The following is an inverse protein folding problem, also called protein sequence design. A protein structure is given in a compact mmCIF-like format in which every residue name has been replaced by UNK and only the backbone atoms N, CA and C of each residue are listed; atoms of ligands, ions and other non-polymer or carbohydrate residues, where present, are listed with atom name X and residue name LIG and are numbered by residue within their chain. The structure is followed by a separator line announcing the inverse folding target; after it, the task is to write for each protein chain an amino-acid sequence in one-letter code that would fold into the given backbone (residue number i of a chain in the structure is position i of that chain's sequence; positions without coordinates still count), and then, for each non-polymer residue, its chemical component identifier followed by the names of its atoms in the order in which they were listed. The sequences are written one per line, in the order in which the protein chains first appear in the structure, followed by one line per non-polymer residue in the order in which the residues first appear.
data_IF_548369449531
#
_entry.id   IF_548369449531
#
_cell.length_a   1.000
_cell.length_b   1.000
_cell.length_c   1.000
_cell.angle_alpha   90.00
_cell.angle_beta   90.00
_cell.angle_gamma   90.00
#
_symmetry.space_group_name_H-M   'P 1'
#
loop_
_entity.id
_entity.type
_entity.pdbx_description
1 polymer ?
#
# COMPACT_ATOMS: atom_id res chain seq x y z
N UNK A 1 -48.89 -21.08 6.91
CA UNK A 1 -47.99 -20.72 8.29
C UNK A 1 -47.43 -20.57 8.31
N UNK A 2 -46.75 -19.50 7.66
CA UNK A 2 -44.82 -19.78 7.71
C UNK A 2 -44.29 -19.26 9.11
N UNK A 3 -44.14 -20.25 9.52
CA UNK A 3 -43.15 -20.24 11.08
C UNK A 3 -41.77 -19.06 11.01
N UNK A 4 -41.63 -17.78 11.33
CA UNK A 4 -40.76 -17.33 11.79
C UNK A 4 -39.68 -17.50 12.52
N UNK A 5 -38.89 -18.31 11.70
CA UNK A 5 -37.67 -18.72 12.41
C UNK A 5 -36.74 -17.98 12.67
N UNK A 6 -36.80 -17.46 13.53
CA UNK A 6 -35.82 -16.49 14.54
C UNK A 6 -35.01 -17.01 14.85
N UNK A 7 -33.56 -17.42 14.14
CA UNK A 7 -32.34 -17.43 14.62
C UNK A 7 -32.09 -16.26 15.68
N UNK A 8 -32.33 -16.88 17.26
CA UNK A 8 -32.00 -15.97 18.29
C UNK A 8 -30.16 -15.85 17.93
N UNK A 9 -29.95 -14.43 17.44
CA UNK A 9 -28.65 -13.79 17.79
C UNK A 9 -28.56 -13.46 19.16
N UNK A 10 -28.05 -14.23 20.01
CA UNK A 10 -28.27 -14.53 21.34
C UNK A 10 -26.11 -13.92 21.25
N UNK A 11 -26.57 -12.26 21.20
CA UNK A 11 -25.30 -11.76 21.81
C UNK A 11 -24.93 -11.48 23.26
N UNK A 12 -24.29 -12.49 23.49
CA UNK A 12 -23.72 -12.52 24.91
C UNK A 12 -23.46 -10.69 25.49
N UNK A 13 -23.85 -10.32 26.47
CA UNK A 13 -23.68 -9.27 27.03
C UNK A 13 -22.26 -9.06 27.27
N UNK A 14 -21.32 -8.12 26.63
CA UNK A 14 -20.10 -7.64 26.72
C UNK A 14 -19.68 -8.45 28.64
N UNK A 15 -18.32 -8.99 29.22
CA UNK A 15 -18.08 -9.51 30.25
C UNK A 15 -17.31 -10.75 30.48
N UNK A 16 -16.65 -10.87 31.79
CA UNK A 16 -15.60 -12.01 32.36
C UNK A 16 -15.65 -12.98 30.79
N UNK A 17 -16.45 -13.39 30.40
CA UNK A 17 -16.23 -14.41 29.16
C UNK A 17 -15.40 -14.21 27.96
N UNK A 18 -15.18 -12.82 27.83
CA UNK A 18 -14.39 -12.81 26.90
C UNK A 18 -12.86 -12.64 26.94
N UNK A 19 -12.70 -12.05 28.15
CA UNK A 19 -11.01 -13.06 28.74
C UNK A 19 -11.09 -14.21 28.13
N UNK A 20 -11.66 -15.25 29.06
CA UNK A 20 -11.31 -16.87 28.23
C UNK A 20 -11.73 -17.16 27.36
N UNK A 21 -12.53 -16.28 26.47
CA UNK A 21 -12.23 -16.57 24.85
C UNK A 21 -11.23 -16.01 24.31
N UNK A 22 -10.86 -15.16 24.56
CA UNK A 22 -9.53 -14.25 24.10
C UNK A 22 -8.13 -15.12 24.51
N UNK A 23 -8.26 -15.93 25.85
CA UNK A 23 -7.40 -16.75 26.17
C UNK A 23 -7.33 -17.80 25.20
N UNK A 24 -8.17 -18.57 25.12
CA UNK A 24 -8.59 -19.55 24.23
C UNK A 24 -7.91 -19.40 22.90
N UNK A 25 -8.35 -18.18 21.97
CA UNK A 25 -8.13 -17.88 21.09
C UNK A 25 -6.51 -17.57 20.89
N UNK A 26 -6.36 -17.10 21.45
CA UNK A 26 -4.05 -17.07 21.82
C UNK A 26 -3.77 -18.31 21.87
N UNK A 27 -4.40 -18.77 22.36
CA UNK A 27 -3.91 -20.88 22.67
C UNK A 27 -3.92 -21.27 20.78
N UNK A 28 -4.88 -21.45 20.95
CA UNK A 28 -5.70 -21.88 19.38
C UNK A 28 -4.42 -21.16 18.07
N UNK A 29 -4.37 -19.63 18.38
CA UNK A 29 -3.65 -19.28 17.57
C UNK A 29 -1.62 -19.35 17.47
N UNK A 30 -1.39 -19.94 18.97
CA UNK A 30 -0.28 -20.30 19.20
C UNK A 30 0.04 -21.56 18.85
N UNK A 31 -1.01 -22.27 18.81
CA UNK A 31 -0.78 -23.66 18.21
C UNK A 31 -1.24 -24.05 16.74
N UNK A 32 -1.64 -23.33 16.07
CA UNK A 32 -1.71 -23.09 14.62
C UNK A 32 -0.16 -23.18 14.36
N UNK A 33 0.28 -21.76 14.58
CA UNK A 33 1.57 -21.47 14.16
C UNK A 33 2.78 -22.42 14.08
N UNK A 34 2.75 -23.06 15.83
CA UNK A 34 3.37 -24.36 15.95
C UNK A 34 3.12 -25.68 14.69
N UNK A 35 2.18 -25.67 14.82
CA UNK A 35 1.37 -27.01 13.30
C UNK A 35 1.67 -26.58 12.01
N UNK A 36 1.42 -25.01 11.78
CA UNK A 36 2.25 -24.67 10.56
C UNK A 36 3.68 -25.20 10.22
N UNK A 37 4.81 -24.50 11.28
CA UNK A 37 5.89 -24.78 11.21
C UNK A 37 6.72 -26.52 10.82
N UNK A 38 5.71 -27.11 12.08
CA UNK A 38 6.14 -28.92 12.04
C UNK A 38 5.71 -29.32 10.30
N UNK A 39 4.02 -29.05 10.07
CA UNK A 39 3.75 -29.30 9.14
C UNK A 39 5.31 -28.93 7.73
N UNK A 40 5.52 -27.84 7.93
CA UNK A 40 6.79 -27.00 7.16
C UNK A 40 8.07 -28.16 7.15
N UNK A 41 8.08 -28.75 8.36
CA UNK A 41 9.02 -28.97 8.89
C UNK A 41 9.35 -31.08 8.22
N UNK A 42 7.99 -31.35 8.38
CA UNK A 42 7.39 -32.51 7.67
C UNK A 42 7.70 -32.71 6.20
N UNK A 43 7.26 -31.92 5.78
CA UNK A 43 7.18 -31.54 4.23
C UNK A 43 8.88 -31.74 3.54
N UNK A 44 9.38 -31.09 3.98
CA UNK A 44 10.94 -30.73 4.12
C UNK A 44 11.77 -32.17 4.01
N UNK A 45 11.32 -33.17 5.37
CA UNK A 45 12.23 -34.25 5.49
C UNK A 45 11.16 -35.49 4.35
N UNK A 46 10.21 -35.24 4.10
CA UNK A 46 9.74 -36.27 3.51
C UNK A 46 10.33 -35.69 1.98
N UNK A 47 10.73 -34.95 1.38
CA UNK A 47 11.52 -34.71 0.45
C UNK A 47 10.70 -35.18 -1.05
N UNK A 48 9.28 -35.49 -0.53
CA UNK A 48 8.35 -36.05 -1.85
C UNK A 48 7.77 -37.32 -1.44
N UNK A 49 8.32 -38.49 -0.53
CA UNK A 49 8.31 -39.22 -0.37
C UNK A 49 6.08 -39.15 0.28
N UNK A 50 4.97 -39.45 -0.56
CA UNK A 50 4.07 -39.83 -0.27
C UNK A 50 4.31 -40.37 1.71
N UNK A 51 4.32 -41.40 1.77
CA UNK A 51 4.38 -42.89 2.14
C UNK A 51 5.01 -42.00 3.30
N UNK A 52 6.38 -41.56 3.59
CA UNK A 52 6.69 -41.15 5.09
C UNK A 52 6.34 -39.79 5.27
N UNK A 53 5.54 -39.03 4.32
CA UNK A 53 4.69 -37.78 4.71
C UNK A 53 3.10 -38.81 5.44
N UNK A 54 2.72 -39.24 4.85
CA UNK A 54 1.40 -39.86 5.70
C UNK A 54 1.59 -40.17 6.80
N UNK A 55 2.67 -41.15 7.05
CA UNK A 55 3.13 -41.56 8.49
C UNK A 55 3.48 -40.11 9.37
N UNK A 56 4.52 -39.14 9.07
CA UNK A 56 5.01 -38.64 9.89
C UNK A 56 3.64 -37.43 9.97
N UNK A 57 2.44 -36.96 9.25
CA UNK A 57 1.29 -36.41 9.73
C UNK A 57 0.76 -37.27 10.43
N UNK A 58 0.28 -38.87 10.70
CA UNK A 58 -0.02 -39.10 11.50
C UNK A 58 0.44 -39.11 12.97
N UNK A 59 1.28 -39.00 12.88
CA UNK A 59 2.58 -38.79 14.38
C UNK A 59 2.36 -37.70 14.83
N UNK A 60 2.62 -37.01 14.00
CA UNK A 60 2.03 -35.33 14.34
C UNK A 60 1.13 -34.94 15.12
N UNK A 61 -0.45 -35.08 14.08
CA UNK A 61 -1.11 -35.76 14.65
C UNK A 61 -1.42 -36.10 16.27
N UNK A 62 -1.09 -37.18 15.97
CA UNK A 62 -1.34 -37.80 17.66
C UNK A 62 -0.23 -37.31 19.01
N UNK A 63 0.88 -36.48 18.26
CA UNK A 63 1.88 -34.99 19.51
C UNK A 63 0.84 -34.10 19.65
N UNK A 64 0.05 -34.18 18.66
CA UNK A 64 -0.41 -32.39 19.07
C UNK A 64 -1.65 -32.42 19.68
N UNK A 65 -1.99 -33.58 20.08
CA UNK A 65 -3.54 -33.78 20.77
C UNK A 65 -3.06 -34.20 21.78
N UNK A 66 -1.86 -34.77 22.38
CA UNK A 66 -1.10 -35.05 23.83
C UNK A 66 -0.65 -33.21 23.85
N UNK A 67 0.20 -32.97 23.08
CA UNK A 67 1.10 -31.77 23.83
C UNK A 67 0.29 -30.48 24.28
N UNK A 68 -0.74 -30.23 22.94
CA UNK A 68 -1.72 -29.20 23.64
C UNK A 68 -3.18 -29.02 24.01
N UNK A 69 -3.41 -30.38 24.24
CA UNK A 69 -4.59 -30.58 25.08
C UNK A 69 -6.17 -30.26 24.18
N UNK A 70 -5.74 -30.65 22.67
CA UNK A 70 -6.48 -30.23 21.82
C UNK A 70 -7.46 -30.93 21.48
N UNK A 71 -8.60 -31.23 21.04
CA UNK A 71 -9.33 -32.74 20.25
C UNK A 71 -8.87 -32.85 19.00
N UNK A 72 -10.01 -33.72 18.33
CA UNK A 72 -9.40 -34.34 16.76
C UNK A 72 -9.84 -32.97 16.14
N UNK A 73 -11.46 -32.80 16.55
CA UNK A 73 -12.00 -31.72 15.74
C UNK A 73 -11.51 -30.20 15.74
N UNK A 74 -10.81 -29.68 17.21
CA UNK A 74 -10.14 -28.51 17.19
C UNK A 74 -8.87 -28.85 16.12
N UNK A 75 -7.84 -29.80 16.00
CA UNK A 75 -6.96 -30.54 15.02
C UNK A 75 -7.38 -30.13 13.72
N UNK A 76 -8.36 -30.52 13.34
CA UNK A 76 -8.82 -30.76 12.37
C UNK A 76 -9.41 -29.37 11.67
N UNK A 77 -9.96 -28.40 12.96
CA UNK A 77 -10.74 -27.18 11.98
C UNK A 77 -9.49 -26.24 11.88
N UNK A 78 -8.44 -25.98 12.34
CA UNK A 78 -7.19 -25.45 12.49
C UNK A 78 -6.39 -25.90 11.28
N UNK A 79 -6.26 -27.35 10.97
CA UNK A 79 -5.35 -27.65 9.60
C UNK A 79 -6.51 -27.40 8.34
N UNK A 80 -7.59 -27.13 8.67
CA UNK A 80 -8.54 -27.06 7.49
C UNK A 80 -8.35 -25.32 7.05
N UNK A 81 -8.18 -24.66 8.20
CA UNK A 81 -7.80 -23.10 8.25
C UNK A 81 -6.76 -23.00 7.81
N UNK A 82 -5.21 -23.57 8.14
CA UNK A 82 -4.12 -23.42 7.09
C UNK A 82 -4.17 -23.86 6.19
N UNK A 83 -4.93 -25.03 5.24
CA UNK A 83 -5.10 -25.30 4.07
C UNK A 83 -6.02 -24.33 3.25
N UNK A 84 -7.30 -23.73 3.77
CA UNK A 84 -7.55 -22.84 3.31
C UNK A 84 -6.73 -21.31 2.95
N UNK A 85 -6.14 -21.21 3.62
CA UNK A 85 -4.93 -19.57 3.53
C UNK A 85 -3.60 -20.14 2.74
N UNK A 86 -3.12 -21.27 2.66
CA UNK A 86 -2.34 -21.95 1.92
C UNK A 86 -3.03 -21.27 0.35
N UNK A 87 -3.75 -22.15 0.15
CA UNK A 87 -4.83 -21.84 -0.87
C UNK A 87 -5.06 -20.35 -1.64
N UNK A 88 -5.39 -19.81 -0.45
CA UNK A 88 -5.02 -18.07 -0.79
C UNK A 88 -4.44 -17.22 -1.06
N UNK A 89 -2.58 -17.82 -0.78
CA UNK A 89 -1.71 -17.42 -0.73
C UNK A 89 -1.37 -17.89 -1.79
N UNK A 90 -1.38 -19.07 -2.51
CA UNK A 90 -0.70 -19.84 -3.74
C UNK A 90 -1.87 -18.55 -4.80
N UNK A 91 -3.35 -18.11 -4.91
CA UNK A 91 -3.80 -18.00 -5.34
C UNK A 91 -3.26 -15.97 -6.03
N UNK A 92 -3.00 -15.45 -4.65
CA UNK A 92 -2.08 -14.47 -4.40
C UNK A 92 -0.99 -14.50 -5.18
N UNK A 93 0.04 -15.40 -5.03
CA UNK A 93 0.99 -15.38 -5.43
C UNK A 93 1.16 -15.57 -7.10
N UNK A 94 0.15 -16.54 -7.89
CA UNK A 94 -0.09 -16.21 -9.27
C UNK A 94 -0.16 -15.19 -10.19
N UNK A 95 -1.72 -14.40 -9.02
CA UNK A 95 -2.07 -12.91 -9.29
C UNK A 95 -0.24 -11.81 -9.41
N UNK A 96 -0.01 -12.39 -8.33
CA UNK A 96 1.42 -11.32 -8.01
C UNK A 96 2.40 -11.53 -9.41
N UNK A 97 2.60 -13.08 -9.74
CA UNK A 97 3.24 -13.09 -10.93
C UNK A 97 3.04 -12.72 -12.05
N UNK A 98 1.56 -12.89 -12.68
CA UNK A 98 1.10 -12.13 -13.57
C UNK A 98 1.12 -10.80 -13.76
N UNK A 99 0.95 -9.90 -12.84
CA UNK A 99 1.37 -8.61 -12.50
C UNK A 99 2.75 -8.10 -12.97
N UNK A 100 3.17 -9.08 -12.23
CA UNK A 100 5.09 -8.53 -13.23
C UNK A 100 5.28 -8.97 -13.89
N UNK A 101 4.70 -9.85 -14.62
CA UNK A 101 5.50 -10.04 -15.88
C UNK A 101 4.60 -9.15 -16.71
N UNK A 102 3.49 -8.54 -16.49
CA UNK A 102 2.80 -7.64 -17.54
C UNK A 102 3.84 -5.99 -17.21
N UNK A 103 4.49 -6.01 -16.01
CA UNK A 103 5.07 -5.02 -15.84
C UNK A 103 6.77 -5.17 -16.62
N UNK A 104 7.16 -6.07 -16.80
CA UNK A 104 8.46 -6.46 -17.16
C UNK A 104 7.99 -6.59 -18.80
N UNK A 105 7.06 -6.99 -19.72
CA UNK A 105 7.12 -6.84 -20.45
C UNK A 105 6.55 -5.21 -21.31
N UNK A 106 6.18 -4.58 -20.34
CA UNK A 106 5.71 -3.11 -20.51
C UNK A 106 7.50 -2.53 -20.85
N UNK A 107 8.27 -2.63 -19.38
CA UNK A 107 9.41 -2.07 -19.64
C UNK A 107 10.59 -2.65 -20.73
N UNK A 108 10.16 -3.86 -20.81
CA UNK A 108 11.32 -4.29 -22.64
C UNK A 108 10.88 -3.14 -23.64
N UNK A 109 9.01 -3.61 -23.65
CA UNK A 109 8.91 -2.68 -24.83
C UNK A 109 9.54 -1.25 -24.82
N UNK A 110 9.65 -0.60 -24.10
CA UNK A 110 9.55 0.72 -23.81
C UNK A 110 11.26 0.59 -23.55
N UNK A 111 12.24 0.11 -23.40
CA UNK A 111 13.29 -0.22 -23.42
C UNK A 111 13.99 -0.18 -25.13
N UNK A 112 13.21 -1.79 -25.90
CA UNK A 112 13.60 -1.54 -27.22
C UNK A 112 12.69 -0.73 -27.93
N UNK A 113 11.80 0.12 -27.55
CA UNK A 113 11.32 1.54 -28.36
C UNK A 113 12.62 2.82 -28.31
N UNK A 114 13.03 2.47 -27.38
CA UNK A 114 13.93 3.41 -27.09
C UNK A 114 15.32 3.29 -27.66
N UNK A 115 15.55 1.82 -27.75
CA UNK A 115 16.39 1.38 -29.06
C UNK A 115 16.72 1.82 -30.22
N UNK A 116 15.54 1.57 -30.58
CA UNK A 116 15.04 1.87 -31.91
C UNK A 116 14.82 3.19 -32.40
N UNK A 117 14.78 4.23 -31.17
CA UNK A 117 14.67 5.58 -31.42
C UNK A 117 15.77 5.78 -30.97
N UNK A 118 16.85 6.83 -32.13
CA UNK A 118 18.26 6.93 -31.95
C UNK A 118 18.17 8.05 -31.06
N UNK A 119 18.39 8.79 -30.18
CA UNK A 119 18.58 9.88 -28.94
C UNK A 119 18.68 10.97 -30.14
N UNK A 120 17.76 11.57 -28.98
CA UNK A 120 17.84 13.03 -30.19
C UNK A 120 18.78 13.79 -30.27
N UNK A 121 19.40 14.24 -31.17
CA UNK A 121 20.20 15.00 -31.51
C UNK A 121 20.91 16.34 -30.83
N UNK A 122 21.83 16.35 -30.40
CA UNK A 122 22.04 17.97 -30.09
C UNK A 122 21.17 19.19 -30.36
N UNK A 123 20.98 18.94 -32.06
CA UNK A 123 20.35 20.33 -32.26
C UNK A 123 18.96 19.98 -32.12
N UNK A 124 18.36 18.81 -32.21
CA UNK A 124 16.56 18.51 -31.75
C UNK A 124 16.49 18.96 -30.39
N UNK A 125 17.85 18.58 -29.19
CA UNK A 125 17.00 19.25 -27.95
C UNK A 125 17.44 20.08 -27.71
N UNK A 126 18.31 20.89 -28.45
CA UNK A 126 17.81 22.74 -28.53
C UNK A 126 16.62 23.31 -29.21
N UNK A 127 16.07 22.22 -30.46
CA UNK A 127 14.98 22.52 -31.05
C UNK A 127 13.95 22.88 -29.83
N UNK A 128 13.57 21.36 -28.95
CA UNK A 128 12.67 21.04 -28.30
C UNK A 128 12.59 22.46 -27.01
N UNK A 129 13.77 22.92 -26.73
CA UNK A 129 14.52 23.48 -25.41
C UNK A 129 13.71 24.86 -26.00
N UNK A 130 13.85 25.67 -27.43
CA UNK A 130 13.70 26.69 -27.71
C UNK A 130 11.88 26.60 -28.08
N UNK A 131 11.48 25.19 -28.61
CA UNK A 131 9.60 25.14 -28.55
C UNK A 131 8.98 25.55 -27.17
N UNK A 132 9.32 24.90 -26.39
CA UNK A 132 9.31 25.53 -24.84
C UNK A 132 9.06 26.76 -24.50
N UNK A 133 10.57 27.09 -24.93
CA UNK A 133 10.89 28.94 -24.32
C UNK A 133 9.31 29.41 -25.44
N UNK A 134 9.69 29.28 -26.25
CA UNK A 134 8.65 30.03 -27.08
C UNK A 134 7.08 29.89 -26.87
N UNK A 135 6.53 28.93 -26.16
CA UNK A 135 5.35 28.92 -25.35
C UNK A 135 5.31 29.73 -23.97
N UNK A 136 6.09 29.29 -23.32
CA UNK A 136 6.06 29.93 -22.34
C UNK A 136 6.47 31.79 -22.58
N UNK A 137 7.09 31.85 -23.34
CA UNK A 137 6.86 33.42 -23.50
C UNK A 137 5.88 33.89 -24.22
N UNK A 138 4.96 33.07 -25.38
CA UNK A 138 3.46 33.56 -25.62
C UNK A 138 2.52 33.33 -24.36
N UNK A 139 2.68 32.62 -23.68
CA UNK A 139 1.88 32.87 -22.40
C UNK A 139 2.08 33.91 -21.49
N UNK A 140 3.30 34.14 -21.23
CA UNK A 140 3.83 35.49 -20.55
C UNK A 140 3.22 36.81 -21.22
N UNK A 141 3.30 36.86 -22.34
CA UNK A 141 3.11 37.63 -23.37
C UNK A 141 1.22 38.05 -23.64
N UNK A 142 0.67 36.80 -23.25
CA UNK A 142 -0.67 37.02 -23.40
C UNK A 142 -1.40 37.34 -22.11
N UNK A 143 -0.41 37.01 -20.98
CA UNK A 143 -1.11 37.05 -19.06
C UNK A 143 -0.44 39.02 -19.71
N UNK A 144 0.51 39.45 -20.14
CA UNK A 144 1.08 40.59 -20.43
C UNK A 144 -0.11 41.80 -21.11
N UNK A 145 -0.72 41.36 -21.87
CA UNK A 145 -2.30 41.91 -23.02
C UNK A 145 -3.42 41.98 -21.84
N UNK A 146 -3.81 40.75 -20.64
CA UNK A 146 -4.77 41.06 -19.85
C UNK A 146 -4.48 42.10 -18.74
N UNK A 147 -3.38 41.77 -18.11
CA UNK A 147 -2.96 42.70 -17.32
C UNK A 147 -3.21 44.24 -17.90
N UNK A 148 -2.54 44.54 -19.00
CA UNK A 148 -2.81 46.45 -19.78
C UNK A 148 -4.57 46.29 -19.97
N UNK A 149 -4.93 45.62 -20.19
CA UNK A 149 -6.79 45.93 -20.32
C UNK A 149 -6.87 46.63 -18.53
N UNK A 150 -6.22 46.46 -17.73
CA UNK A 150 -7.08 46.46 -16.11
C UNK A 150 -6.41 47.65 -15.71
N UNK A 151 -5.75 48.03 -16.08
CA UNK A 151 -4.95 49.52 -15.24
C UNK A 151 -5.40 50.38 -16.57
N UNK A 152 -6.15 50.57 -17.24
CA UNK A 152 -7.15 51.43 -18.47
C UNK A 152 -8.03 51.36 -17.27
N UNK A 153 -9.15 50.76 -17.35
CA UNK A 153 -10.16 50.31 -16.51
C UNK A 153 -10.47 50.88 -15.12
N UNK A 154 -9.13 50.88 -14.52
CA UNK A 154 -9.49 50.87 -12.87
C UNK A 154 -9.24 52.53 -12.68
N UNK A 155 -8.75 53.11 -13.38
CA UNK A 155 -8.37 54.70 -13.08
C UNK A 155 -9.40 55.42 -13.62
N UNK A 156 -10.80 55.26 -13.24
CA UNK A 156 -11.91 56.30 -13.75
C UNK A 156 -13.09 55.98 -12.78
N UNK A 157 -12.86 55.58 -11.21
CA UNK A 157 -14.08 55.41 -10.16
C UNK A 157 -13.18 55.50 -8.94
N UNK A 158 -12.69 56.60 -8.37
CA UNK A 158 -12.30 56.84 -7.22
C UNK A 158 -12.15 58.70 -6.83
N UNK A 159 -13.25 58.85 -7.39
CA UNK A 159 -13.92 60.32 -6.70
C UNK A 159 -14.89 60.73 -6.35
N UNK A 160 -15.84 60.16 -5.40
CA UNK A 160 -17.15 60.46 -5.16
C UNK A 160 -17.21 59.06 -3.50
N UNK A 161 -17.69 59.41 -2.47
CA UNK A 161 -17.92 60.86 -1.97
C UNK A 161 -17.85 60.67 -0.24
N UNK A 162 -17.39 61.47 0.33
CA UNK A 162 -17.20 61.54 1.73
C UNK A 162 -18.47 62.70 2.21
N UNK A 163 -19.40 61.75 3.17
CA UNK A 163 -19.70 62.46 4.43
C UNK A 163 -20.02 61.36 5.41
N UNK A 164 -19.41 61.53 6.77
CA UNK A 164 -19.97 60.98 7.56
C UNK A 164 -21.11 61.98 8.44
N UNK A 165 -22.07 61.45 9.50
CA UNK A 165 -21.22 60.54 10.63
C UNK A 165 -22.79 59.85 11.03
N UNK A 166 -22.24 58.48 12.17
CA UNK A 166 -23.36 58.03 13.25
C UNK A 166 -22.80 56.51 13.58
N UNK A 167 -22.06 56.91 14.84
CA UNK A 167 -22.74 56.09 15.85
C UNK A 167 -23.54 54.04 16.03
N UNK A 168 -22.77 52.97 15.47
CA UNK A 168 -23.20 52.03 17.04
C UNK A 168 -22.73 51.14 16.66
N UNK A 169 -21.72 49.80 17.46
CA UNK A 169 -22.12 48.28 17.45
C UNK A 169 -22.27 47.31 16.48
N UNK A 170 -21.44 46.38 16.90
CA UNK A 170 -21.41 45.39 16.50
C UNK A 170 -20.18 44.46 16.10
N UNK A 171 -19.36 43.40 16.91
CA UNK A 171 -19.01 42.68 16.69
C UNK A 171 -19.49 41.62 15.13
N UNK A 172 -17.89 41.60 14.83
CA UNK A 172 -17.55 40.21 14.47
C UNK A 172 -16.19 39.54 13.40
N UNK A 173 -15.62 39.22 13.92
CA UNK A 173 -14.36 38.49 12.95
C UNK A 173 -14.52 38.22 11.98
N UNK A 174 -13.75 38.46 11.18
CA UNK A 174 -13.14 37.33 10.12
C UNK A 174 -11.55 37.67 9.87
N UNK A 175 -10.54 36.94 9.71
CA UNK A 175 -9.58 35.69 9.26
C UNK A 175 -8.58 36.72 8.43
N UNK A 176 -7.39 36.94 8.74
CA UNK A 176 -5.94 37.40 7.72
C UNK A 176 -5.19 35.86 7.78
N UNK A 177 -5.77 35.18 6.25
CA UNK A 177 -4.38 34.69 6.03
C UNK A 177 -3.61 34.91 5.07
N UNK A 178 -2.43 35.25 6.27
CA UNK A 178 -0.86 35.14 5.41
C UNK A 178 -0.02 33.38 4.87
N UNK A 179 -0.57 33.70 3.34
CA UNK A 179 0.08 32.34 2.96
C UNK A 179 1.76 33.12 2.52
N UNK A 180 2.75 32.24 3.76
CA UNK A 180 3.86 32.02 3.29
C UNK A 180 4.52 30.89 2.80
N UNK A 181 5.45 31.47 1.50
CA UNK A 181 6.24 30.52 1.01
C UNK A 181 6.98 29.99 1.56
N UNK A 182 7.15 28.35 1.99
CA UNK A 182 8.47 27.90 2.43
C UNK A 182 9.91 27.93 1.61
N UNK A 183 11.10 28.37 1.79
CA UNK A 183 12.23 27.93 1.41
C UNK A 183 12.76 26.44 2.12
N UNK A 184 12.65 25.39 0.92
CA UNK A 184 13.48 24.25 1.39
C UNK A 184 15.09 24.27 1.32
N UNK A 185 15.32 24.32 2.33
CA UNK A 185 16.79 24.22 2.67
C UNK A 185 17.31 22.75 2.38
N UNK A 186 18.17 22.29 1.83
CA UNK A 186 18.89 20.96 1.70
C UNK A 186 19.08 20.46 2.99
N UNK A 187 19.03 19.24 3.44
CA UNK A 187 20.04 18.46 3.98
C UNK A 187 21.30 17.77 3.22
N UNK A 188 22.51 17.67 4.17
CA UNK A 188 23.51 16.71 3.73
C UNK A 188 23.45 15.38 3.09
N UNK A 189 24.50 14.98 2.42
CA UNK A 189 24.74 13.35 2.46
C UNK A 189 25.98 13.08 2.74
N UNK A 190 25.46 12.81 4.15
CA UNK A 190 26.90 12.05 5.10
C UNK A 190 27.07 10.83 4.73
N UNK A 191 27.90 10.03 3.46
CA UNK A 191 28.67 9.20 4.15
C UNK A 191 28.62 8.11 4.98
N UNK A 192 28.24 7.16 4.27
CA UNK A 192 28.51 5.54 4.74
C UNK A 192 28.74 4.48 4.29
N UNK A 193 29.75 4.11 4.25
CA UNK A 193 30.47 3.03 3.71
C UNK A 193 29.58 1.91 3.62
N UNK A 194 29.57 1.43 2.54
CA UNK A 194 29.54 -0.43 2.68
C UNK A 194 30.13 -1.56 2.86
N UNK A 195 30.07 -1.89 3.62
CA UNK A 195 30.47 -3.38 4.62
C UNK A 195 30.44 -4.36 3.58
N UNK A 196 31.48 -4.62 2.65
CA UNK A 196 31.28 -6.31 2.29
C UNK A 196 31.30 -7.37 3.07
N UNK A 197 30.40 -7.77 3.06
CA UNK A 197 30.30 -9.49 3.39
C UNK A 197 29.69 -10.34 2.06
N UNK A 198 29.74 -11.73 2.46
CA UNK A 198 29.31 -12.05 0.85
C UNK A 198 28.41 -13.06 1.35
N UNK A 199 27.69 -13.84 -0.47
CA UNK A 199 27.13 -15.09 -0.21
C UNK A 199 26.27 -15.27 -0.69
N UNK A 200 25.44 -14.76 -1.81
CA UNK A 200 24.22 -15.99 -1.61
C UNK A 200 23.81 -16.82 -2.87
N UNK A 201 24.34 -17.86 -2.52
CA UNK A 201 24.43 -18.94 -4.31
C UNK A 201 22.41 -19.16 -4.50
N UNK A 202 22.88 -18.85 -6.09
CA UNK A 202 21.72 -19.17 -6.78
C UNK A 202 20.83 -20.69 -6.20
N UNK A 203 19.64 -20.84 -5.92
CA UNK A 203 18.76 -21.90 -5.98
C UNK A 203 18.19 -22.21 -7.84
N UNK A 204 18.34 -23.06 -7.99
CA UNK A 204 17.57 -23.53 -9.16
C UNK A 204 16.81 -24.55 -8.95
N UNK A 205 15.49 -23.64 -8.88
CA UNK A 205 14.51 -24.34 -9.50
C UNK A 205 14.03 -25.64 -10.70
N UNK A 206 14.65 -26.56 -10.05
CA UNK A 206 13.49 -27.80 -11.60
C UNK A 206 12.94 -28.71 -10.12
#
# INVERSE_FOLDING_TARGET
MSGLMTTYQMRLPRGPHEDGLAAVAAHLCGVERHLHSAHARLHRAAGGDAGALRVGKNDLKRRFLTEHGITGRQYNSLLRGLEGRYASLQELAKARIETTERRRRSLVKKITARGRNPLPTQSEYRRHVWRQWARVRKDLLACDSQNKGRHTAGAALSASSYCPPGREGGDVRLRKQHAACPVRSRPDQGNQRALLTPGYDCIPYL
#
